data_IF_012474090453
#
_entry.id   IF_012474090453
#
_cell.length_a   1.000
_cell.length_b   1.000
_cell.length_c   1.000
_cell.angle_alpha   90.00
_cell.angle_beta   90.00
_cell.angle_gamma   90.00
#
_symmetry.space_group_name_H-M   'P 1'
#
loop_
_entity.id
_entity.type
_entity.pdbx_description
1 polymer ?
#
# COMPACT_ATOMS: atom_id res chain seq x y z
N UNK A 1 -19.44 20.42 -13.47
CA UNK A 1 -18.22 20.36 -13.61
C UNK A 1 -18.11 19.06 -13.70
N UNK A 2 -17.79 18.73 -15.00
CA UNK A 2 -17.15 17.19 -14.85
C UNK A 2 -15.66 17.03 -15.10
N UNK A 3 -15.19 17.00 -14.01
CA UNK A 3 -14.03 16.89 -13.60
C UNK A 3 -13.80 15.09 -13.88
N UNK A 4 -13.01 15.26 -14.96
CA UNK A 4 -11.83 14.13 -15.34
C UNK A 4 -11.10 13.63 -14.17
N UNK A 5 -11.31 13.46 -12.91
CA UNK A 5 -10.39 12.93 -12.42
C UNK A 5 -9.24 12.30 -13.24
N UNK A 6 -8.11 12.72 -13.68
CA UNK A 6 -7.42 11.49 -14.19
C UNK A 6 -6.83 10.49 -13.10
N UNK A 7 -7.76 9.27 -12.69
CA UNK A 7 -7.78 8.35 -11.01
C UNK A 7 -6.50 7.86 -11.52
N UNK A 8 -5.29 8.27 -11.21
CA UNK A 8 -3.92 7.51 -10.84
C UNK A 8 -4.47 6.35 -10.49
N UNK A 9 -3.35 5.35 -10.16
CA UNK A 9 -3.46 3.90 -9.46
C UNK A 9 -2.78 3.92 -8.18
N UNK A 10 -3.57 3.88 -7.06
CA UNK A 10 -3.13 4.34 -5.60
C UNK A 10 -3.32 2.90 -5.11
N UNK A 11 -2.12 2.41 -4.00
CA UNK A 11 -2.02 1.23 -3.69
C UNK A 11 -1.89 1.41 -1.94
N UNK A 12 -2.92 1.20 -1.09
CA UNK A 12 -2.84 1.04 0.54
C UNK A 12 -2.56 -0.22 1.01
N UNK A 13 -1.70 -0.49 1.67
CA UNK A 13 -1.16 -1.77 2.18
C UNK A 13 -1.01 -1.56 4.11
N UNK A 14 -1.82 -2.26 4.53
CA UNK A 14 -1.88 -2.72 5.96
C UNK A 14 -1.47 -3.84 6.40
N UNK A 15 -0.48 -3.77 7.35
CA UNK A 15 0.34 -4.08 7.66
C UNK A 15 0.04 -5.09 8.93
N UNK A 16 -0.21 -6.64 8.66
CA UNK A 16 0.04 -7.01 10.21
C UNK A 16 1.03 -8.07 10.20
N UNK A 17 1.22 -9.22 12.16
CA UNK A 17 2.12 -9.55 11.99
C UNK A 17 2.46 -11.00 11.08
N UNK A 18 1.45 -11.47 10.33
CA UNK A 18 1.62 -12.68 9.76
C UNK A 18 0.79 -12.41 7.91
N UNK A 19 0.37 -11.19 7.91
CA UNK A 19 -0.11 -10.71 6.51
C UNK A 19 -0.16 -9.33 5.92
N UNK A 20 -0.16 -9.19 4.94
CA UNK A 20 -0.92 -7.61 4.15
C UNK A 20 -1.90 -8.05 3.47
N UNK A 21 -2.62 -6.89 3.97
CA UNK A 21 -3.88 -6.23 3.34
C UNK A 21 -3.53 -5.42 2.70
N UNK A 22 -3.85 -5.69 0.76
CA UNK A 22 -3.75 -4.70 -0.20
C UNK A 22 -4.89 -4.29 -0.84
N UNK A 23 -4.98 -3.11 -1.00
CA UNK A 23 -6.08 -2.37 -1.77
C UNK A 23 -5.93 -1.58 -2.35
N UNK A 24 -6.29 -1.78 -4.08
CA UNK A 24 -6.05 -1.13 -5.55
C UNK A 24 -6.88 -0.04 -5.44
N UNK A 25 -7.12 1.10 -5.71
CA UNK A 25 -7.63 2.02 -6.15
C UNK A 25 -7.05 3.21 -7.42
N UNK A 26 -8.07 3.15 -8.71
CA UNK A 26 -9.87 3.15 -8.36
C UNK A 26 -10.54 1.52 -8.71
N UNK A 27 -9.70 0.49 -8.61
CA UNK A 27 -9.84 -0.82 -9.28
C UNK A 27 -10.99 -1.35 -8.65
N UNK A 28 -10.59 -0.93 -7.25
CA UNK A 28 -11.57 -1.50 -6.05
C UNK A 28 -10.83 -3.29 -6.23
N UNK A 29 -9.73 -2.94 -6.35
CA UNK A 29 -8.93 -4.99 -5.89
C UNK A 29 -8.86 -4.74 -4.80
N UNK A 30 -9.24 -5.59 -4.01
CA UNK A 30 -8.61 -6.01 -2.76
C UNK A 30 -7.95 -7.50 -2.62
N UNK A 31 -6.62 -7.41 -1.78
CA UNK A 31 -6.48 -9.32 -1.62
C UNK A 31 -5.34 -9.08 -0.63
N UNK A 32 -5.12 -10.08 0.15
CA UNK A 32 -4.28 -10.63 1.49
C UNK A 32 -2.89 -11.74 1.18
N UNK A 33 -1.80 -11.32 1.62
CA UNK A 33 -0.79 -12.27 1.46
C UNK A 33 -0.24 -12.52 2.71
N UNK A 34 0.97 -13.21 2.69
CA UNK A 34 1.19 -13.46 3.84
C UNK A 34 2.80 -12.92 4.02
N UNK A 35 2.73 -11.78 5.34
CA UNK A 35 3.99 -10.99 5.29
C UNK A 35 5.26 -11.83 5.42
N UNK A 36 5.42 -12.51 4.50
CA UNK A 36 6.47 -13.51 4.74
C UNK A 36 7.40 -13.32 2.58
N UNK A 37 8.51 -13.54 2.46
CA UNK A 37 9.17 -12.79 1.30
C UNK A 37 8.03 -13.79 0.20
N UNK A 38 7.63 -14.84 0.70
CA UNK A 38 6.69 -15.50 -0.41
C UNK A 38 5.49 -14.75 -0.95
N UNK A 39 4.80 -14.02 -0.01
CA UNK A 39 3.60 -12.96 -0.20
C UNK A 39 4.04 -12.16 -0.77
N UNK A 40 5.08 -11.44 -0.12
CA UNK A 40 5.93 -10.19 -0.69
C UNK A 40 6.03 -10.03 -1.80
N UNK A 41 6.66 -11.36 -2.55
CA UNK A 41 7.17 -11.77 -4.03
C UNK A 41 5.71 -11.62 -4.46
N UNK A 42 4.67 -12.02 -3.87
CA UNK A 42 3.55 -12.53 -4.99
C UNK A 42 2.81 -11.28 -5.15
N UNK A 43 2.68 -10.14 -3.92
CA UNK A 43 2.19 -8.88 -3.77
C UNK A 43 2.81 -7.63 -4.98
N UNK A 44 3.86 -7.87 -4.93
CA UNK A 44 4.95 -7.07 -5.62
C UNK A 44 4.47 -7.11 -7.21
N UNK A 45 4.36 -8.58 -7.68
CA UNK A 45 3.96 -8.97 -8.81
C UNK A 45 2.57 -8.76 -9.75
N UNK A 46 1.68 -8.63 -8.49
CA UNK A 46 0.34 -7.62 -8.80
C UNK A 46 0.16 -6.29 -8.65
N UNK A 47 0.87 -5.79 -7.75
CA UNK A 47 1.31 -4.52 -7.78
C UNK A 47 1.83 -3.75 -8.77
N UNK A 48 2.58 -4.39 -9.33
CA UNK A 48 3.95 -3.93 -10.41
C UNK A 48 2.68 -3.78 -11.91
N UNK A 49 1.70 -5.25 -12.15
CA UNK A 49 0.91 -5.36 -13.20
C UNK A 49 -0.03 -3.76 -13.27
N UNK A 50 -0.04 -3.34 -12.19
CA UNK A 50 -1.29 -2.20 -12.37
C UNK A 50 -0.64 -0.87 -12.59
N UNK A 51 0.92 -0.85 -12.53
CA UNK A 51 1.83 0.35 -12.31
C UNK A 51 1.09 1.55 -11.50
N UNK A 52 1.73 1.40 -10.75
CA UNK A 52 0.82 2.53 -9.62
C UNK A 52 1.64 3.47 -9.62
N UNK A 53 0.88 4.60 -9.24
CA UNK A 53 1.77 5.91 -9.15
C UNK A 53 2.33 6.02 -7.91
N UNK A 54 1.50 5.34 -6.67
CA UNK A 54 2.11 5.51 -5.01
C UNK A 54 1.77 3.93 -4.53
N UNK A 55 2.33 3.39 -3.61
CA UNK A 55 2.00 2.63 -2.72
C UNK A 55 2.19 2.94 -1.79
N UNK A 56 1.64 2.93 -0.51
CA UNK A 56 1.63 3.83 1.04
C UNK A 56 1.53 2.21 2.06
N UNK A 57 1.96 2.66 3.07
CA UNK A 57 2.22 1.27 3.89
C UNK A 57 2.46 1.94 5.53
N UNK A 58 1.54 1.88 6.20
CA UNK A 58 1.60 2.71 7.50
C UNK A 58 2.28 1.85 8.33
N UNK A 59 3.52 2.81 9.44
CA UNK A 59 4.81 2.32 9.59
C UNK A 59 3.94 1.30 11.01
N UNK A 60 4.31 0.24 11.02
CA UNK A 60 3.79 -0.71 12.77
C UNK A 60 4.82 -1.30 13.14
N UNK A 61 5.28 -1.15 13.56
CA UNK A 61 6.81 -1.45 14.68
C UNK A 61 7.88 -2.37 13.79
N UNK A 62 8.53 -2.08 12.84
CA UNK A 62 8.90 -2.53 11.76
C UNK A 62 8.47 -4.25 11.32
N UNK A 63 7.18 -4.56 11.36
CA UNK A 63 6.73 -4.95 10.46
C UNK A 63 6.31 -4.98 9.08
N UNK A 64 6.34 -4.07 8.60
CA UNK A 64 6.39 -2.97 7.56
C UNK A 64 7.79 -3.68 7.01
N UNK A 65 8.84 -3.43 7.56
CA UNK A 65 10.19 -3.13 6.79
C UNK A 65 10.15 -4.32 5.75
N UNK A 66 10.21 -5.50 5.75
CA UNK A 66 10.41 -6.45 5.04
C UNK A 66 9.93 -5.96 3.01
N UNK A 67 8.46 -5.93 3.42
CA UNK A 67 8.00 -5.40 2.22
C UNK A 67 8.02 -4.02 1.65
N UNK A 68 8.37 -2.80 2.96
CA UNK A 68 9.11 -1.67 2.27
C UNK A 68 10.37 -1.82 1.21
N UNK A 69 11.56 -2.90 1.58
CA UNK A 69 12.72 -2.85 1.17
C UNK A 69 12.60 -3.36 -0.54
N UNK A 70 11.66 -4.21 -0.38
CA UNK A 70 11.50 -5.02 -1.33
C UNK A 70 10.32 -4.32 -2.37
N UNK A 71 9.93 -3.12 -2.25
CA UNK A 71 9.17 -2.66 -3.05
C UNK A 71 10.59 -1.49 -3.32
N UNK A 72 11.27 -0.92 -2.29
CA UNK A 72 12.60 -0.39 -2.71
C UNK A 72 13.65 -0.62 -3.80
N UNK A 73 13.75 -2.18 -3.70
CA UNK A 73 14.64 -2.94 -4.87
C UNK A 73 13.99 -2.83 -5.83
N UNK A 74 12.41 -3.15 -5.88
CA UNK A 74 11.67 -3.38 -7.00
C UNK A 74 11.55 -2.29 -7.96
N UNK A 75 12.10 -0.53 -7.50
CA UNK A 75 12.03 0.46 -7.82
C UNK A 75 10.68 0.88 -7.81
N UNK A 76 9.90 0.47 -7.08
CA UNK A 76 8.60 0.92 -7.03
C UNK A 76 8.38 2.06 -5.88
N UNK A 77 7.39 3.11 -5.98
CA UNK A 77 6.67 4.12 -5.59
C UNK A 77 6.02 3.65 -4.39
N UNK A 78 7.21 3.24 -3.23
CA UNK A 78 7.12 3.32 -1.82
C UNK A 78 6.63 4.13 -0.86
N UNK A 79 5.61 4.81 -0.04
CA UNK A 79 5.58 5.69 0.69
C UNK A 79 5.32 4.77 2.11
N UNK A 80 6.43 4.86 3.14
CA UNK A 80 6.37 4.53 4.67
C UNK A 80 5.76 6.04 5.24
N UNK A 81 4.12 5.52 5.94
CA UNK A 81 3.91 6.58 6.23
C UNK A 81 3.92 6.77 7.85
N UNK A 82 3.40 7.82 8.49
CA UNK A 82 3.65 7.80 10.08
C UNK A 82 2.09 7.82 10.25
N UNK A 83 2.01 6.52 11.28
CA UNK A 83 0.69 6.26 11.62
C UNK A 83 -0.59 7.42 12.26
N UNK A 84 0.63 8.45 13.13
CA UNK A 84 0.07 9.84 13.77
C UNK A 84 -0.50 10.42 12.78
N UNK A 85 -0.09 10.72 11.35
CA UNK A 85 -0.79 11.44 10.21
C UNK A 85 -1.64 11.03 9.98
N UNK A 86 -1.52 9.73 9.57
CA UNK A 86 -2.98 8.24 8.90
C UNK A 86 -4.18 8.62 9.97
N UNK A 87 -3.97 8.77 11.23
CA UNK A 87 -5.01 8.68 12.02
C UNK A 87 -5.72 10.08 12.18
N UNK A 88 -5.14 11.03 12.49
CA UNK A 88 -5.37 12.55 12.11
C UNK A 88 -5.71 13.23 11.37
N UNK A 89 -5.49 12.44 10.40
CA UNK A 89 -5.99 12.85 8.81
C UNK A 89 -7.44 12.02 8.48
N UNK A 90 -7.68 11.01 9.10
CA UNK A 90 -9.12 10.32 9.40
C UNK A 90 -9.77 10.99 10.10
N UNK A 91 -9.51 11.06 11.33
CA UNK A 91 -10.51 11.97 12.27
C UNK A 91 -10.50 13.40 11.94
N UNK A 92 -9.79 14.33 10.97
CA UNK A 92 -10.30 15.44 10.25
C UNK A 92 -11.52 15.33 9.30
N UNK A 93 -11.51 14.52 8.99
CA UNK A 93 -12.54 13.70 7.57
C UNK A 93 -13.84 13.38 8.35
N UNK A 94 -13.80 12.75 9.46
CA UNK A 94 -14.86 11.93 10.27
C UNK A 94 -14.61 10.85 9.89
N UNK A 95 -13.69 10.31 9.83
CA UNK A 95 -13.44 8.81 10.04
C UNK A 95 -12.43 8.21 11.23
#
# INVERSE_FOLDING_TARGET
MNTKINQSINVGVDTGKTQLDIHIRPLDLFFSVGNNDKGIKKALKTIKSHSPERIVIEATGRLEMPFVLACAEAQLPIVRANPVHIKRFAGAIGR
#
